data_IF_582321446526
#
_entry.id   IF_582321446526
#
_cell.length_a   1.000
_cell.length_b   1.000
_cell.length_c   1.000
_cell.angle_alpha   90.00
_cell.angle_beta   90.00
_cell.angle_gamma   90.00
#
_symmetry.space_group_name_H-M   'P 1'
#
loop_
_entity.id
_entity.type
_entity.pdbx_description
1 polymer ?
#
# COMPACT_ATOMS: atom_id res chain seq x y z
N UNK A 1 -15.42 12.88 -34.38
CA UNK A 1 -14.61 11.81 -33.76
C UNK A 1 -15.54 12.15 -32.06
N UNK A 2 -16.17 10.88 -31.96
CA UNK A 2 -16.67 10.83 -30.47
C UNK A 2 -15.76 10.17 -29.66
N UNK A 3 -15.23 10.68 -28.16
CA UNK A 3 -14.46 10.56 -27.42
C UNK A 3 -15.56 9.60 -26.57
N UNK A 4 -15.00 7.95 -26.48
CA UNK A 4 -15.54 7.29 -25.69
C UNK A 4 -15.93 7.68 -24.00
N UNK A 5 -17.29 7.57 -23.83
CA UNK A 5 -17.46 8.35 -22.68
C UNK A 5 -16.71 7.28 -21.31
N UNK A 6 -15.96 7.91 -20.69
CA UNK A 6 -15.44 7.16 -19.37
C UNK A 6 -16.28 6.61 -18.81
N UNK A 7 -16.90 5.40 -18.31
CA UNK A 7 -17.47 5.15 -17.03
C UNK A 7 -16.43 4.66 -16.43
N UNK A 8 -16.67 6.14 -15.29
CA UNK A 8 -16.08 5.70 -13.83
C UNK A 8 -16.67 4.90 -12.91
N UNK A 9 -15.77 3.38 -12.11
CA UNK A 9 -16.68 2.68 -11.63
C UNK A 9 -15.43 2.15 -10.41
N UNK A 10 -16.63 2.57 -9.00
CA UNK A 10 -15.48 2.52 -8.17
C UNK A 10 -15.75 0.85 -7.52
N UNK A 11 -14.11 0.46 -7.65
CA UNK A 11 -13.86 -0.70 -7.18
C UNK A 11 -14.30 -0.97 -5.74
N UNK A 12 -13.30 -0.10 -4.95
CA UNK A 12 -13.48 -0.50 -3.44
C UNK A 12 -13.29 1.69 -3.15
N UNK A 13 -14.41 0.95 -1.51
CA UNK A 13 -14.43 2.27 -0.78
C UNK A 13 -13.02 1.76 0.50
N UNK A 14 -11.81 2.90 0.43
CA UNK A 14 -11.02 2.67 1.44
C UNK A 14 -11.63 2.99 2.85
N UNK A 15 -11.73 2.59 4.01
CA UNK A 15 -12.54 3.32 5.39
C UNK A 15 -11.11 3.25 6.10
N UNK A 16 -11.38 3.53 7.58
CA UNK A 16 -10.72 3.52 8.82
C UNK A 16 -10.13 1.88 8.86
N UNK A 17 -10.67 0.77 8.60
CA UNK A 17 -10.67 -0.64 9.02
C UNK A 17 -9.72 -1.05 7.84
N UNK A 18 -9.93 -0.90 6.20
CA UNK A 18 -8.84 -1.12 5.42
C UNK A 18 -8.55 -0.32 4.25
N UNK A 19 -8.09 0.84 5.31
CA UNK A 19 -7.39 2.01 4.74
C UNK A 19 -7.90 3.53 4.94
N UNK A 20 -8.05 4.30 5.42
CA UNK A 20 -8.33 5.38 5.10
C UNK A 20 -7.44 6.40 5.64
N UNK A 21 -8.32 8.19 5.63
CA UNK A 21 -7.08 8.97 5.13
C UNK A 21 -6.17 9.34 4.76
N UNK A 22 -6.30 10.24 3.56
CA UNK A 22 -5.08 10.57 2.32
C UNK A 22 -3.56 10.60 2.77
N UNK A 23 -3.43 9.43 2.52
CA UNK A 23 -1.79 9.78 1.87
C UNK A 23 -2.03 8.27 1.17
N UNK A 24 -2.57 8.25 0.41
CA UNK A 24 -2.23 6.92 -0.47
C UNK A 24 -1.10 7.32 -1.58
N UNK A 25 -0.18 6.03 -1.35
CA UNK A 25 0.83 6.31 -2.59
C UNK A 25 -0.18 5.86 -4.18
N UNK A 26 0.60 6.16 -5.18
CA UNK A 26 0.00 5.82 -6.57
C UNK A 26 -0.15 4.12 -6.51
N UNK A 27 -1.27 3.31 -6.76
CA UNK A 27 -1.21 2.10 -7.17
C UNK A 27 -0.10 1.79 -8.66
N UNK A 28 0.68 0.68 -8.33
CA UNK A 28 1.12 -0.20 -9.21
C UNK A 28 0.37 -1.35 -9.88
N UNK A 29 0.64 -1.48 -11.05
CA UNK A 29 0.17 -2.50 -11.60
C UNK A 29 0.99 -4.40 -11.99
N UNK A 30 0.54 -4.80 -11.14
CA UNK A 30 1.43 -6.51 -10.84
C UNK A 30 1.64 -7.11 -12.51
N UNK A 31 2.30 -7.86 -13.12
CA UNK A 31 2.45 -8.57 -13.97
C UNK A 31 1.49 -10.02 -14.27
N UNK A 32 0.71 -10.20 -12.78
CA UNK A 32 -0.35 -10.70 -12.77
C UNK A 32 -1.82 -10.00 -13.07
N UNK A 33 -1.94 -8.42 -13.21
CA UNK A 33 -2.67 -7.54 -13.92
C UNK A 33 -3.61 -7.06 -12.63
N UNK A 34 -3.42 -7.51 -11.42
CA UNK A 34 -3.75 -7.06 -10.29
C UNK A 34 -3.18 -5.55 -9.39
N UNK A 35 -3.82 -4.71 -9.38
CA UNK A 35 -2.95 -3.57 -8.42
C UNK A 35 -2.74 -4.01 -6.67
N UNK A 36 -1.64 -3.10 -6.50
CA UNK A 36 -0.95 -3.00 -5.75
C UNK A 36 -0.71 -2.07 -4.81
N UNK A 37 -0.89 -1.26 -3.63
CA UNK A 37 -0.75 -0.04 -2.92
C UNK A 37 -0.66 -0.43 -1.49
N UNK A 38 -0.45 0.85 -1.12
CA UNK A 38 -0.23 1.03 0.44
C UNK A 38 -1.16 1.85 0.91
N UNK A 39 -1.70 1.52 2.21
CA UNK A 39 -2.06 2.56 3.38
C UNK A 39 -1.59 2.87 4.43
N UNK A 40 -1.41 4.52 4.46
CA UNK A 40 -0.82 4.71 5.66
C UNK A 40 -1.27 4.33 6.78
N UNK A 41 -3.05 4.49 7.45
CA UNK A 41 -3.83 4.10 8.31
C UNK A 41 -4.66 2.60 8.03
N UNK A 42 -4.49 1.59 8.70
CA UNK A 42 -5.21 0.13 9.36
C UNK A 42 -3.76 -0.82 9.35
N UNK A 43 -4.29 -2.00 9.98
CA UNK A 43 -3.01 -3.02 10.17
C UNK A 43 -2.99 -2.91 11.75
N UNK A 44 -1.87 -3.42 11.81
CA UNK A 44 -1.39 -3.08 13.14
C UNK A 44 -1.34 -2.17 14.17
N UNK A 45 -1.56 -1.46 15.01
CA UNK A 45 -2.02 0.18 15.66
C UNK A 45 -2.12 1.10 14.70
N UNK A 46 -2.73 0.67 13.77
CA UNK A 46 -2.94 1.95 12.58
C UNK A 46 -1.80 2.41 11.97
N UNK A 47 -0.45 1.28 11.70
CA UNK A 47 0.44 1.93 11.45
C UNK A 47 0.70 1.56 9.66
N UNK A 48 -0.20 0.68 9.26
CA UNK A 48 -0.37 1.00 7.53
C UNK A 48 -0.24 -0.58 6.91
N UNK A 49 -0.53 -1.11 5.63
CA UNK A 49 -0.81 -2.07 4.91
C UNK A 49 -0.10 -1.97 3.70
N UNK A 50 0.32 -3.10 3.20
CA UNK A 50 0.42 -3.53 1.86
C UNK A 50 -1.10 -4.20 1.43
N UNK A 51 -1.15 -4.24 0.53
CA UNK A 51 -2.65 -4.30 -0.12
C UNK A 51 -2.80 -4.84 -1.48
N UNK A 52 -3.16 -5.78 -2.37
CA UNK A 52 -3.50 -6.30 -3.41
C UNK A 52 -5.06 -6.27 -3.91
N UNK A 53 -5.44 -5.65 -4.87
CA UNK A 53 -6.87 -5.66 -5.66
C UNK A 53 -7.09 -5.75 -6.58
N UNK A 54 -7.63 -6.69 -6.63
CA UNK A 54 -8.11 -7.68 -8.01
C UNK A 54 -9.00 -6.10 -9.19
N UNK A 55 -9.16 -6.43 -10.35
CA UNK A 55 -9.81 -5.34 -10.98
C UNK A 55 -11.33 -5.76 -11.05
N UNK A 56 -11.54 -6.18 -10.14
CA UNK A 56 -12.93 -6.72 -9.31
C UNK A 56 -13.29 -5.84 -8.58
N UNK A 57 -12.43 -5.49 -8.00
CA UNK A 57 -12.34 -4.96 -6.73
C UNK A 57 -12.07 -5.72 -5.51
N UNK A 58 -12.33 -7.06 -5.13
CA UNK A 58 -11.52 -7.93 -4.10
C UNK A 58 -10.12 -7.32 -3.79
N UNK A 59 -10.33 -6.61 -2.42
CA UNK A 59 -9.11 -6.15 -2.30
C UNK A 59 -8.61 -7.31 -0.88
N UNK A 60 -7.63 -7.40 -1.03
CA UNK A 60 -6.56 -8.57 0.05
C UNK A 60 -5.38 -7.82 0.92
N UNK A 61 -5.21 -7.68 2.17
CA UNK A 61 -4.60 -7.09 3.07
C UNK A 61 -3.07 -8.06 3.10
N UNK A 62 -2.00 -7.55 2.00
CA UNK A 62 -0.47 -8.92 2.58
C UNK A 62 0.26 -8.64 3.19
N UNK A 63 -0.11 -7.43 3.60
CA UNK A 63 1.06 -7.33 5.19
C UNK A 63 0.90 -6.12 5.63
N UNK A 64 0.71 -5.79 7.06
CA UNK A 64 0.22 -5.23 7.96
C UNK A 64 2.07 -4.27 8.92
N UNK A 65 2.15 -3.58 8.76
CA UNK A 65 3.14 -2.79 9.43
C UNK A 65 2.92 -2.64 10.95
N UNK A 66 4.23 -2.12 11.76
CA UNK A 66 4.26 -2.53 13.18
C UNK A 66 3.99 -3.77 13.75
N UNK A 67 3.67 -4.63 12.70
CA UNK A 67 3.13 -6.18 13.58
C UNK A 67 5.36 -6.67 14.49
N UNK A 68 5.75 -5.85 14.29
CA UNK A 68 7.27 -6.60 15.06
C UNK A 68 7.18 -5.56 16.52
N UNK A 69 8.29 -6.00 17.02
CA UNK A 69 8.23 -4.92 18.31
C UNK A 69 9.23 -3.52 17.63
N UNK A 70 8.52 -2.61 18.85
CA UNK A 70 9.08 -1.55 18.31
C UNK A 70 8.92 -1.25 16.89
N UNK A 71 8.12 -1.26 15.99
CA UNK A 71 8.06 -1.18 14.37
C UNK A 71 8.77 -1.50 13.88
N UNK A 72 10.15 -2.75 14.10
CA UNK A 72 10.70 -2.16 13.32
C UNK A 72 10.95 -3.10 11.76
N UNK A 73 10.07 -3.68 11.32
CA UNK A 73 9.00 -3.58 10.13
C UNK A 73 8.42 -2.56 9.65
N UNK A 74 8.90 -1.56 9.94
CA UNK A 74 8.34 -0.08 9.55
C UNK A 74 6.78 0.48 9.99
N UNK A 75 6.78 1.81 9.43
CA UNK A 75 5.72 2.15 10.03
C UNK A 75 4.93 3.37 9.10
N UNK A 76 3.48 3.55 8.57
CA UNK A 76 2.68 4.57 8.11
C UNK A 76 3.25 4.76 6.74
N UNK A 77 3.60 3.54 5.58
CA UNK A 77 4.02 3.93 4.48
C UNK A 77 2.91 5.23 3.35
N UNK A 78 3.67 5.80 3.27
CA UNK A 78 2.93 6.91 2.28
C UNK A 78 3.21 7.42 0.53
N UNK A 79 4.28 6.38 0.37
CA UNK A 79 4.65 5.73 -0.93
C UNK A 79 4.01 5.16 -1.54
N UNK A 80 4.06 5.39 -2.87
CA UNK A 80 3.67 3.82 -3.99
C UNK A 80 4.88 3.07 -4.25
N UNK A 81 4.18 1.81 -4.65
CA UNK A 81 5.03 0.74 -4.69
C UNK A 81 5.25 0.78 -6.15
N UNK A 82 6.96 0.24 -6.29
CA UNK A 82 7.44 0.08 -7.65
C UNK A 82 7.49 -0.88 -8.17
N UNK A 83 7.51 -1.66 -9.54
CA UNK A 83 7.36 -2.70 -9.81
C UNK A 83 8.67 -3.12 -10.62
N UNK A 84 9.75 -4.08 -10.13
CA UNK A 84 11.08 -4.21 -10.38
C UNK A 84 11.23 -5.02 -11.38
N UNK A 85 12.10 -5.21 -12.61
CA UNK A 85 12.57 -6.05 -13.30
C UNK A 85 12.60 -7.07 -13.10
N UNK A 86 12.92 -7.75 -12.07
CA UNK A 86 13.01 -9.06 -11.12
C UNK A 86 11.64 -9.43 -10.41
N UNK A 87 10.85 -8.80 -10.99
CA UNK A 87 8.93 -9.13 -10.43
C UNK A 87 8.80 -9.15 -9.08
N UNK A 88 9.56 -8.52 -8.16
CA UNK A 88 9.23 -8.00 -7.17
C UNK A 88 8.55 -6.05 -6.71
N UNK A 89 8.19 -6.72 -5.63
CA UNK A 89 7.50 -4.93 -5.52
C UNK A 89 8.12 -4.37 -4.29
N UNK A 90 9.13 -2.79 -4.74
CA UNK A 90 9.85 -2.06 -3.56
C UNK A 90 8.68 -0.59 -3.23
N UNK A 91 8.90 -0.47 -1.89
CA UNK A 91 8.68 0.58 -1.29
C UNK A 91 9.12 1.31 -0.20
N UNK A 92 8.66 2.41 0.48
CA UNK A 92 9.53 2.79 2.11
C UNK A 92 8.33 3.24 2.81
N UNK A 93 8.82 2.73 3.97
CA UNK A 93 7.95 3.41 5.21
C UNK A 93 8.28 4.70 5.25
N UNK A 94 7.57 5.84 6.17
CA UNK A 94 7.86 7.01 6.90
C UNK A 94 8.62 6.54 7.98
N UNK A 95 8.99 5.75 9.27
CA UNK A 95 9.19 5.22 10.03
C UNK A 95 9.31 3.67 10.35
N UNK A 96 9.86 3.37 10.86
CA UNK A 96 10.12 1.87 11.74
C UNK A 96 11.83 2.04 11.21
N UNK A 97 12.09 0.57 11.28
CA UNK A 97 13.65 0.39 11.45
C UNK A 97 13.97 0.08 12.81
N UNK A 98 15.04 -0.69 12.47
CA UNK A 98 15.92 -0.75 14.13
C UNK A 98 16.57 0.58 14.92
N UNK A 99 15.89 0.43 16.03
CA UNK A 99 16.82 1.88 16.65
C UNK A 99 18.25 1.34 17.33
N UNK A 100 18.70 2.02 15.93
CA UNK A 100 20.33 1.76 16.31
C UNK A 100 21.29 2.21 14.89
N UNK A 101 20.61 2.17 14.15
CA UNK A 101 21.51 2.86 12.42
C UNK A 101 21.19 4.09 12.36
N UNK A 102 21.38 4.72 13.72
CA UNK A 102 22.18 6.29 13.55
C UNK A 102 24.11 6.03 13.41
N UNK A 103 24.28 5.27 12.76
CA UNK A 103 25.80 5.20 12.76
C UNK A 103 26.34 6.95 12.37
N UNK A 104 26.76 7.56 13.57
CA UNK A 104 27.39 9.06 13.70
C UNK A 104 27.20 9.91 13.06
#
# INVERSE_FOLDING_TARGET
MTSPAQTFKTLVNFDGTNGGFSYLGPLVQGRDGNFYGTTSIGGTHDMGTIFKMTPKGKLTTLYAFCAQANCADGANPVAGLLLGTDGNFYGTTAGGGEPGCDDD
#
